data_IF_860594308106
#
_entry.id   IF_860594308106
#
_cell.length_a   1.000
_cell.length_b   1.000
_cell.length_c   1.000
_cell.angle_alpha   90.00
_cell.angle_beta   90.00
_cell.angle_gamma   90.00
#
_symmetry.space_group_name_H-M   'P 1'
#
loop_
_entity.id
_entity.type
_entity.pdbx_description
1 polymer ?
#
# COMPACT_ATOMS: atom_id res chain seq x y z
N UNK A 1 -29.44 1.85 -11.07
CA UNK A 1 -29.77 3.30 -11.87
C UNK A 1 -27.61 3.36 -12.49
N UNK A 2 -27.92 2.53 -12.97
CA UNK A 2 -25.88 2.96 -13.41
C UNK A 2 -26.15 4.24 -14.30
N UNK A 3 -25.53 5.36 -13.47
CA UNK A 3 -25.39 6.48 -13.97
C UNK A 3 -23.70 6.52 -14.72
N UNK A 4 -24.16 6.18 -15.97
CA UNK A 4 -23.27 6.44 -17.27
C UNK A 4 -23.25 7.79 -17.77
N UNK A 5 -23.84 8.56 -17.14
CA UNK A 5 -23.56 9.82 -17.45
C UNK A 5 -22.79 10.66 -16.67
N UNK A 6 -22.44 9.80 -15.36
CA UNK A 6 -21.35 10.46 -14.27
C UNK A 6 -20.18 10.11 -13.94
N UNK A 7 -19.01 9.44 -14.73
CA UNK A 7 -18.22 8.81 -14.67
C UNK A 7 -17.41 9.25 -13.64
N UNK A 8 -16.92 8.44 -12.66
CA UNK A 8 -16.10 9.00 -11.15
C UNK A 8 -15.02 9.71 -12.14
N UNK A 9 -14.61 10.95 -11.13
CA UNK A 9 -13.48 11.51 -11.62
C UNK A 9 -12.06 10.77 -12.17
N UNK A 10 -11.39 11.24 -12.89
CA UNK A 10 -10.24 10.56 -13.62
C UNK A 10 -9.16 11.46 -13.13
N UNK A 11 -8.65 10.12 -12.06
CA UNK A 11 -7.01 10.98 -11.44
C UNK A 11 -6.08 10.97 -12.48
N UNK A 12 -5.15 11.86 -12.80
CA UNK A 12 -3.69 11.87 -13.47
C UNK A 12 -2.74 12.29 -12.30
N UNK A 13 -1.89 11.80 -12.54
CA UNK A 13 -0.75 12.27 -12.09
C UNK A 13 0.22 13.26 -12.14
N UNK A 14 0.27 13.81 -11.20
CA UNK A 14 0.72 15.51 -11.56
C UNK A 14 2.39 15.32 -11.33
N UNK A 15 2.94 14.80 -10.98
CA UNK A 15 4.36 14.16 -11.18
C UNK A 15 4.46 12.72 -10.29
N UNK A 16 5.53 11.75 -10.95
CA UNK A 16 5.85 10.66 -10.15
C UNK A 16 7.36 11.02 -9.87
N UNK A 17 8.07 10.04 -8.83
CA UNK A 17 9.19 10.42 -8.73
C UNK A 17 9.46 8.70 -7.76
N UNK A 18 10.79 8.19 -8.45
CA UNK A 18 11.46 7.11 -7.33
C UNK A 18 11.78 7.32 -5.79
N UNK A 19 11.55 6.40 -5.57
CA UNK A 19 11.93 6.40 -4.00
C UNK A 19 12.77 4.77 -3.59
N UNK A 20 13.73 4.67 -2.40
CA UNK A 20 14.29 3.88 -2.37
C UNK A 20 13.44 2.77 -1.52
N UNK A 21 14.64 1.50 -1.89
CA UNK A 21 13.19 0.34 -1.27
C UNK A 21 13.57 0.32 0.27
N UNK A 22 14.38 1.27 1.07
CA UNK A 22 14.31 1.90 2.36
C UNK A 22 13.15 2.51 2.88
N UNK A 23 13.04 3.63 1.82
CA UNK A 23 12.06 4.22 2.31
C UNK A 23 10.57 3.80 1.68
N UNK A 24 10.52 3.01 0.68
CA UNK A 24 9.03 2.49 0.54
C UNK A 24 9.22 1.04 1.86
N UNK A 25 9.95 0.46 1.84
CA UNK A 25 9.56 -0.23 3.70
C UNK A 25 9.03 0.44 4.66
N UNK A 26 9.76 1.66 5.03
CA UNK A 26 8.93 2.50 5.74
C UNK A 26 7.57 2.54 5.91
N UNK A 27 7.10 3.43 4.90
CA UNK A 27 5.88 3.52 4.19
C UNK A 27 5.09 2.84 4.46
N UNK A 28 5.12 1.34 4.08
CA UNK A 28 4.54 0.59 3.91
C UNK A 28 4.23 -0.27 5.06
N UNK A 29 5.65 -0.33 6.01
CA UNK A 29 5.06 -0.64 7.79
C UNK A 29 4.29 0.38 8.46
N UNK A 30 4.94 1.67 8.27
CA UNK A 30 3.74 2.69 8.73
C UNK A 30 2.25 2.74 7.94
N UNK A 31 1.98 2.33 7.21
CA UNK A 31 0.81 2.50 6.57
C UNK A 31 -0.05 0.81 7.26
N UNK A 32 0.60 -0.27 7.03
CA UNK A 32 -0.06 -1.25 7.84
C UNK A 32 -0.20 -1.28 9.17
N UNK A 33 0.79 -0.48 10.14
CA UNK A 33 0.53 -0.57 11.53
C UNK A 33 -0.92 0.77 11.91
N UNK A 34 -0.95 1.68 10.86
CA UNK A 34 -1.50 2.91 10.74
C UNK A 34 -3.35 1.87 10.70
N UNK A 35 -3.37 1.33 9.47
CA UNK A 35 -4.70 0.45 8.99
C UNK A 35 -5.43 -0.47 10.06
N UNK A 36 -4.17 -1.43 10.67
CA UNK A 36 -4.04 -2.46 11.90
C UNK A 36 -4.94 -1.38 13.01
N UNK A 37 -4.51 0.01 13.17
CA UNK A 37 -5.03 0.77 14.15
C UNK A 37 -6.60 0.80 14.08
N UNK A 38 -6.90 1.45 12.87
CA UNK A 38 -8.18 1.78 12.49
C UNK A 38 -8.85 0.44 12.29
N UNK A 39 -8.81 -0.74 11.75
CA UNK A 39 -9.99 -1.69 11.20
C UNK A 39 -10.22 -2.30 12.58
N UNK A 40 -11.50 -1.64 12.90
CA UNK A 40 -12.73 -1.87 13.70
C UNK A 40 -13.17 -3.79 13.28
N UNK A 41 -13.25 -4.90 13.98
CA UNK A 41 -14.08 -5.90 13.39
C UNK A 41 -15.48 -6.01 12.12
N UNK A 42 -15.67 -4.71 12.12
CA UNK A 42 -17.17 -4.36 11.55
C UNK A 42 -17.04 -4.47 10.21
N UNK A 43 -17.18 -5.22 9.41
CA UNK A 43 -17.34 -5.42 8.06
C UNK A 43 -16.46 -5.84 7.15
N UNK A 44 -15.89 -7.48 6.95
CA UNK A 44 -15.00 -7.68 5.58
C UNK A 44 -13.52 -6.74 5.73
N UNK A 45 -13.20 -6.78 6.01
CA UNK A 45 -11.46 -5.61 5.90
C UNK A 45 -11.07 -7.21 4.80
N UNK A 46 -10.26 -6.22 4.12
CA UNK A 46 -10.03 -6.68 2.63
C UNK A 46 -8.17 -7.54 3.09
N UNK A 47 -8.62 -8.38 3.81
CA UNK A 47 -7.25 -9.09 4.28
C UNK A 47 -6.32 -9.87 2.99
N UNK A 48 -7.26 -9.95 1.81
CA UNK A 48 -6.06 -10.41 0.62
C UNK A 48 -5.30 -9.30 0.64
N UNK A 49 -5.58 -7.80 0.30
CA UNK A 49 -4.70 -6.75 0.15
C UNK A 49 -3.89 -6.55 1.67
N UNK A 50 -4.12 -7.09 2.72
CA UNK A 50 -3.37 -6.95 3.89
C UNK A 50 -2.11 -7.93 3.83
N UNK A 51 -2.40 -8.92 3.14
CA UNK A 51 -1.95 -9.93 3.11
C UNK A 51 -0.87 -9.97 2.00
N UNK A 52 -1.05 -9.13 0.78
CA UNK A 52 -0.37 -8.47 -0.45
C UNK A 52 0.67 -7.40 0.28
N UNK A 53 0.10 -6.86 0.85
CA UNK A 53 1.11 -4.91 1.72
C UNK A 53 1.97 -5.92 2.76
N UNK A 54 2.22 -7.39 3.34
CA UNK A 54 2.76 -8.36 4.42
C UNK A 54 3.87 -9.01 3.50
N UNK A 55 3.63 -9.40 2.35
CA UNK A 55 4.35 -9.91 1.66
C UNK A 55 5.50 -9.09 0.61
N UNK A 56 5.00 -7.63 0.38
CA UNK A 56 5.82 -6.77 -0.17
C UNK A 56 6.86 -6.46 1.18
N UNK A 57 6.17 -6.34 2.35
CA UNK A 57 7.21 -5.38 3.49
C UNK A 57 8.08 -6.39 3.55
N UNK A 58 8.07 -7.79 3.84
CA UNK A 58 8.94 -8.89 3.45
C UNK A 58 10.17 -9.06 2.20
N UNK A 59 9.47 -8.50 1.53
CA UNK A 59 10.25 -8.46 -0.13
C UNK A 59 11.58 -7.30 -0.39
N UNK A 60 10.86 -5.86 0.58
CA UNK A 60 11.46 -4.67 0.30
C UNK A 60 12.91 -4.95 1.57
N UNK A 61 12.37 -5.69 2.68
CA UNK A 61 13.14 -6.13 3.90
C UNK A 61 14.83 -6.72 2.99
N UNK A 62 14.45 -7.63 2.38
CA UNK A 62 15.34 -8.73 1.10
C UNK A 62 16.30 -7.90 1.02
N UNK A 63 15.48 -7.22 -0.16
CA UNK A 63 16.03 -6.21 -1.39
C UNK A 63 16.82 -4.62 -0.10
N UNK A 64 16.57 -4.40 1.17
CA UNK A 64 17.87 -3.41 1.57
C UNK A 64 18.74 -4.32 1.89
N UNK A 65 18.81 -5.67 2.55
CA UNK A 65 19.77 -6.28 3.32
C UNK A 65 20.64 -6.72 2.08
N UNK A 66 20.08 -7.14 0.92
CA UNK A 66 20.62 -7.58 0.00
C UNK A 66 21.82 -6.10 -0.86
N UNK A 67 21.19 -4.87 -0.73
CA UNK A 67 21.97 -3.79 -1.09
C UNK A 67 22.70 -3.42 -0.14
N UNK A 68 22.88 -3.89 1.13
CA UNK A 68 23.48 -3.72 2.56
C UNK A 68 24.77 -4.25 2.29
N UNK A 69 25.24 -5.27 1.15
CA UNK A 69 26.17 -6.50 1.22
C UNK A 69 26.91 -6.06 -0.23
#
# INVERSE_FOLDING_TARGET
>A
MDDIAHPPARLQAASSVPISSRHALSRVNNFLDDFQARSTPSKGSDTSITAQLQKLSKALEQECIRQSK
#
